data_IF_463731185148
#
_entry.id   IF_463731185148
#
_cell.length_a   1.000
_cell.length_b   1.000
_cell.length_c   1.000
_cell.angle_alpha   90.00
_cell.angle_beta   90.00
_cell.angle_gamma   90.00
#
_symmetry.space_group_name_H-M   'P 1'
#
loop_
_entity.id
_entity.type
_entity.pdbx_description
1 polymer ?
#
# COMPACT_ATOMS: atom_id res chain seq x y z
N UNK A 1 -9.18 -10.12 -11.62
CA UNK A 1 -9.99 -11.30 -10.82
C UNK A 1 -9.59 -11.55 -9.69
N UNK A 2 -8.14 -12.47 -9.72
CA UNK A 2 -7.76 -12.76 -8.43
C UNK A 2 -8.21 -11.84 -6.94
N UNK A 3 -7.41 -10.38 -7.43
CA UNK A 3 -7.50 -9.59 -6.11
C UNK A 3 -9.11 -9.06 -5.81
N UNK A 4 -10.26 -9.10 -6.58
CA UNK A 4 -11.29 -9.47 -6.76
C UNK A 4 -11.79 -10.11 -5.73
N UNK A 5 -11.38 -11.39 -5.93
CA UNK A 5 -11.90 -12.35 -5.07
C UNK A 5 -11.52 -12.75 -3.91
N UNK A 6 -9.87 -12.39 -3.75
CA UNK A 6 -9.47 -11.71 -2.03
C UNK A 6 -10.60 -10.62 -1.43
N UNK A 7 -10.22 -9.66 -1.94
CA UNK A 7 -11.59 -8.16 -1.37
C UNK A 7 -12.79 -9.14 -0.94
N UNK A 8 -13.32 -10.11 -1.70
CA UNK A 8 -14.89 -10.45 -1.12
C UNK A 8 -14.91 -11.41 -0.12
N UNK A 9 -13.45 -11.80 -0.04
CA UNK A 9 -13.31 -12.70 1.34
C UNK A 9 -12.53 -12.28 2.96
N UNK A 10 -12.39 -10.75 2.16
CA UNK A 10 -11.69 -9.54 3.43
C UNK A 10 -13.01 -9.04 4.54
N UNK A 11 -12.81 -9.31 5.61
CA UNK A 11 -13.79 -8.22 6.09
C UNK A 11 -13.05 -7.18 6.02
N UNK A 12 -14.11 -5.78 6.50
CA UNK A 12 -13.51 -4.49 7.29
C UNK A 12 -12.57 -4.93 8.37
N UNK A 13 -11.64 -4.11 8.30
CA UNK A 13 -10.94 -3.72 9.39
C UNK A 13 -11.18 -2.61 10.39
N UNK A 14 -10.42 -2.52 11.41
CA UNK A 14 -11.13 -1.29 12.38
C UNK A 14 -10.38 -0.21 11.56
N UNK A 15 -8.78 0.07 10.95
CA UNK A 15 -8.26 1.19 10.31
C UNK A 15 -9.32 1.71 9.14
N UNK A 16 -9.68 0.93 8.04
CA UNK A 16 -10.59 0.69 7.28
C UNK A 16 -12.03 1.59 7.49
N UNK A 17 -12.71 0.92 8.83
CA UNK A 17 -13.33 1.47 9.01
C UNK A 17 -13.39 2.47 9.86
N UNK A 18 -12.60 3.32 10.38
CA UNK A 18 -12.28 4.69 10.80
C UNK A 18 -12.29 5.44 9.76
N UNK A 19 -10.98 5.21 8.23
CA UNK A 19 -11.33 5.90 7.52
C UNK A 19 -12.68 6.20 6.60
N UNK A 20 -13.30 5.12 7.18
CA UNK A 20 -14.60 5.07 6.15
C UNK A 20 -15.62 6.17 6.61
N UNK A 21 -15.73 5.84 8.32
CA UNK A 21 -16.85 6.72 8.62
C UNK A 21 -16.71 7.93 9.60
N UNK A 22 -15.05 8.43 9.17
CA UNK A 22 -14.65 10.09 9.83
C UNK A 22 -13.09 9.79 8.44
N UNK A 23 -13.86 10.60 7.36
CA UNK A 23 -12.79 10.40 6.74
C UNK A 23 -12.23 11.62 6.35
N UNK A 24 -10.84 11.79 7.04
CA UNK A 24 -10.13 12.54 7.47
C UNK A 24 -8.85 12.74 6.25
N UNK A 25 -8.38 11.78 5.04
CA UNK A 25 -7.84 11.82 4.08
C UNK A 25 -8.88 11.60 3.07
N UNK A 26 -7.88 11.43 1.70
CA UNK A 26 -8.30 11.06 0.42
C UNK A 26 -9.25 9.78 0.11
N UNK A 27 -8.37 8.72 0.94
CA UNK A 27 -8.47 7.46 1.05
C UNK A 27 -10.17 7.00 1.58
N UNK A 28 -10.38 7.65 2.77
CA UNK A 28 -11.71 7.59 3.37
C UNK A 28 -12.77 8.29 2.35
N UNK A 29 -12.32 9.51 1.42
CA UNK A 29 -13.19 9.88 0.81
C UNK A 29 -13.64 9.01 -0.37
N UNK A 30 -12.52 8.25 -0.85
CA UNK A 30 -12.78 7.56 -1.87
C UNK A 30 -13.13 6.12 -1.55
N UNK A 31 -13.20 5.67 -0.41
CA UNK A 31 -13.90 4.66 0.02
C UNK A 31 -15.38 4.70 0.21
N UNK A 32 -15.88 5.80 0.61
CA UNK A 32 -17.17 6.47 0.65
C UNK A 32 -17.74 6.69 -0.63
N UNK A 33 -16.92 6.76 -1.95
CA UNK A 33 -17.60 7.28 -3.16
C UNK A 33 -17.68 5.82 -3.95
N UNK A 34 -16.77 4.63 -3.34
CA UNK A 34 -16.70 3.35 -3.70
C UNK A 34 -17.96 3.05 -3.64
N UNK A 35 -18.29 2.81 -2.13
CA UNK A 35 -19.44 2.75 -1.80
C UNK A 35 -20.74 3.24 -1.82
N UNK A 36 -21.03 4.28 -2.37
CA UNK A 36 -21.79 5.18 -3.00
C UNK A 36 -22.81 4.50 -4.17
N UNK A 37 -21.24 4.14 -5.26
CA UNK A 37 -21.39 3.85 -6.51
C UNK A 37 -21.71 2.45 -6.98
N UNK A 38 -21.07 1.72 -6.12
CA UNK A 38 -20.99 0.08 -5.63
C UNK A 38 -21.92 -0.64 -4.76
N UNK A 39 -22.37 0.19 -3.58
CA UNK A 39 -23.18 -0.49 -2.75
C UNK A 39 -22.61 -1.29 -1.14
N UNK A 40 -22.50 -1.11 -0.82
CA UNK A 40 -22.27 -1.29 1.29
C UNK A 40 -22.01 -2.37 1.35
N UNK A 41 -20.88 -2.89 0.81
CA UNK A 41 -20.27 -4.40 0.56
C UNK A 41 -18.74 -4.45 0.20
N UNK A 42 -18.09 -5.76 1.05
CA UNK A 42 -17.02 -5.65 0.89
C UNK A 42 -16.27 -5.51 -0.48
N UNK A 43 -17.01 -5.53 -1.42
CA UNK A 43 -16.55 -5.38 -2.85
C UNK A 43 -16.44 -4.20 -2.93
N UNK A 44 -18.05 -3.28 -2.83
CA UNK A 44 -17.98 -1.99 -3.15
C UNK A 44 -17.11 -1.29 -2.33
N UNK A 45 -16.60 -2.12 -1.07
CA UNK A 45 -15.61 -0.76 -0.81
C UNK A 45 -14.33 -0.77 -1.40
N UNK A 46 -14.04 -1.72 -1.78
CA UNK A 46 -12.78 -1.87 -2.88
C UNK A 46 -12.45 -1.44 -4.29
N UNK A 47 -13.83 -1.10 -4.72
CA UNK A 47 -13.99 -1.28 -6.09
C UNK A 47 -13.13 0.06 -6.79
N UNK A 48 -13.02 0.89 -6.26
CA UNK A 48 -12.16 2.06 -6.92
C UNK A 48 -10.83 1.78 -6.66
N UNK A 49 -10.47 1.63 -5.44
CA UNK A 49 -9.23 0.97 -5.58
C UNK A 49 -8.55 -0.12 -6.27
N UNK A 50 -9.43 -1.15 -6.67
CA UNK A 50 -8.98 -2.19 -7.58
C UNK A 50 -9.27 -1.40 -9.03
N UNK A 51 -9.85 -0.71 -9.41
CA UNK A 51 -9.70 0.68 -10.67
C UNK A 51 -8.66 1.24 -10.79
N UNK A 52 -8.30 2.27 -9.68
CA UNK A 52 -6.99 2.68 -9.46
C UNK A 52 -5.81 2.03 -9.44
N UNK A 53 -5.37 0.62 -9.29
CA UNK A 53 -4.38 0.13 -9.12
C UNK A 53 -4.89 -0.45 -10.54
N UNK A 54 -5.40 -0.95 -11.65
CA UNK A 54 -5.42 -1.08 -13.20
C UNK A 54 -5.01 0.30 -13.77
N UNK A 55 -5.61 1.57 -13.23
CA UNK A 55 -4.77 2.09 -14.25
C UNK A 55 -3.26 2.71 -13.61
N UNK A 56 -3.01 2.48 -12.52
CA UNK A 56 -1.83 2.72 -12.09
C UNK A 56 -0.84 1.55 -13.15
N UNK A 57 -1.33 0.44 -13.16
CA UNK A 57 -0.43 -0.92 -14.10
C UNK A 57 -0.27 -0.16 -15.62
N UNK A 58 -1.65 0.53 -15.98
CA UNK A 58 -1.59 0.88 -17.67
C UNK A 58 -0.69 2.11 -17.39
N UNK A 59 -0.22 3.38 -16.84
CA UNK A 59 0.39 4.30 -16.38
C UNK A 59 1.84 4.21 -16.25
N UNK A 60 2.10 2.89 -15.51
CA UNK A 60 3.42 2.47 -15.49
C UNK A 60 3.68 1.74 -16.60
N UNK A 61 3.14 1.00 -17.50
CA UNK A 61 3.72 1.03 -18.76
C UNK A 61 3.36 1.78 -19.73
N UNK A 62 2.99 3.01 -19.67
CA UNK A 62 2.88 4.38 -20.80
C UNK A 62 4.40 4.84 -20.01
N UNK A 63 4.96 5.01 -18.60
CA UNK A 63 5.73 5.68 -18.24
C UNK A 63 7.47 4.67 -18.97
N UNK A 64 7.25 3.36 -18.23
CA UNK A 64 8.03 2.80 -18.49
C UNK A 64 8.51 2.07 -20.09
N UNK A 65 7.48 2.60 -21.31
CA UNK A 65 7.82 2.59 -22.55
C UNK A 65 8.66 3.99 -22.96
N UNK A 66 8.20 4.67 -22.30
CA UNK A 66 9.36 5.99 -22.88
C UNK A 66 10.22 5.90 -22.30
N UNK A 67 10.26 5.09 -20.64
CA UNK A 67 12.05 5.28 -20.24
C UNK A 67 12.34 4.20 -20.43
N UNK A 68 12.18 3.04 -21.50
CA UNK A 68 13.12 1.97 -21.49
C UNK A 68 13.46 2.08 -23.14
N UNK A 69 14.31 0.97 -23.57
CA UNK A 69 14.40 1.17 -24.74
C UNK A 69 14.18 0.30 -25.52
N UNK A 70 13.10 -0.88 -25.46
CA UNK A 70 11.81 -2.11 -25.90
C UNK A 70 10.74 -1.95 -25.17
N UNK A 71 9.82 -1.96 -26.12
CA UNK A 71 8.35 -1.95 -25.39
C UNK A 71 7.88 -3.30 -24.53
N UNK A 72 8.79 -4.55 -24.94
CA UNK A 72 9.05 -5.52 -24.41
C UNK A 72 9.31 -5.14 -22.15
N UNK A 73 10.60 -4.38 -22.44
CA UNK A 73 11.45 -4.33 -21.32
C UNK A 73 9.79 -3.44 -19.98
N UNK A 74 9.43 -3.22 -20.70
CA UNK A 74 8.44 -2.45 -20.29
C UNK A 74 7.04 -3.25 -19.50
N UNK A 75 6.73 -3.84 -20.33
CA UNK A 75 5.91 -5.16 -19.92
C UNK A 75 6.37 -5.74 -18.34
N UNK A 76 7.92 -5.94 -18.75
CA UNK A 76 8.28 -6.46 -17.46
C UNK A 76 8.61 -5.60 -16.36
N UNK A 77 8.19 -4.05 -16.45
CA UNK A 77 7.99 -2.88 -14.78
C UNK A 77 6.66 -3.58 -14.90
N UNK A 78 5.24 -3.94 -15.55
CA UNK A 78 4.20 -3.90 -15.34
C UNK A 78 4.15 -5.48 -14.22
N UNK A 79 5.13 -5.92 -15.15
CA UNK A 79 4.83 -7.78 -14.58
C UNK A 79 5.25 -7.42 -12.72
N UNK A 80 6.67 -6.48 -13.01
CA UNK A 80 7.14 -6.62 -11.36
C UNK A 80 6.07 -5.84 -10.42
N UNK A 81 5.44 -4.76 -11.06
CA UNK A 81 4.78 -3.73 -10.28
C UNK A 81 3.30 -4.58 -9.78
N UNK A 82 2.92 -5.47 -10.78
CA UNK A 82 1.49 -6.01 -10.30
C UNK A 82 1.74 -7.37 -9.50
N UNK A 83 3.71 -8.12 -8.99
CA UNK A 83 3.65 -8.72 -8.49
C UNK A 83 4.65 -8.51 -7.07
N UNK A 84 4.53 -7.05 -6.97
CA UNK A 84 4.87 -6.51 -5.50
C UNK A 84 3.86 -6.70 -4.53
N UNK A 85 4.05 -7.48 -3.15
CA UNK A 85 3.14 -7.23 -2.14
C UNK A 85 2.58 -6.59 -1.57
N UNK A 86 3.44 -4.82 -1.67
CA UNK A 86 2.86 -4.13 -1.22
C UNK A 86 1.82 -2.92 -2.13
N UNK A 87 2.05 -3.30 -3.73
CA UNK A 87 1.42 -3.11 -4.16
C UNK A 87 -0.18 -3.70 -4.53
N UNK A 88 0.05 -4.48 -4.02
CA UNK A 88 -1.49 -5.74 -4.36
C UNK A 88 -1.74 -5.52 -2.86
N UNK A 89 -1.54 -5.41 -1.49
CA UNK A 89 -2.09 -4.53 -0.34
C UNK A 89 -2.91 -3.83 -0.55
N UNK A 90 -2.18 -2.58 -1.35
CA UNK A 90 -2.33 -1.24 -1.36
C UNK A 90 -3.65 -1.27 -2.30
N UNK A 91 -3.85 -2.33 -3.17
CA UNK A 91 -5.19 -2.07 -4.22
C UNK A 91 -6.38 -3.16 -3.41
N UNK A 92 -6.22 -3.94 -2.26
CA UNK A 92 -7.16 -4.26 -1.56
C UNK A 92 -7.26 -3.79 -0.31
N UNK A 93 -6.89 -3.14 0.33
CA UNK A 93 -6.75 -2.47 1.07
C UNK A 93 -7.27 -0.71 0.98
N UNK A 94 -7.70 0.23 2.03
CA UNK A 94 -8.35 1.41 2.02
C UNK A 94 -7.17 1.99 2.24
N UNK A 95 -6.16 2.56 1.45
CA UNK A 95 -4.76 3.33 1.33
C UNK A 95 -4.76 4.55 0.57
N UNK A 96 -4.22 5.30 1.06
CA UNK A 96 -4.06 6.92 -0.30
C UNK A 96 -2.68 6.72 -1.19
N UNK A 97 -1.88 4.92 -0.48
CA UNK A 97 -0.91 4.18 -1.49
C UNK A 97 -0.97 4.62 -3.33
N UNK A 98 -2.49 4.62 -3.73
CA UNK A 98 -2.58 4.08 -4.54
C UNK A 98 -2.68 5.19 -6.07
N UNK A 99 -3.21 6.37 -5.00
CA UNK A 99 -3.50 7.75 -5.45
C UNK A 99 -2.20 8.61 -5.59
N UNK A 100 -0.90 8.06 -4.59
CA UNK A 100 0.33 8.78 -4.63
C UNK A 100 1.01 8.08 -5.81
N UNK A 101 1.04 6.59 -6.14
CA UNK A 101 1.57 6.09 -7.23
C UNK A 101 0.84 6.87 -8.27
N UNK A 102 -0.48 6.91 -8.33
CA UNK A 102 -1.15 7.81 -9.83
C UNK A 102 -0.65 9.02 -10.31
N UNK A 103 -0.96 9.79 -9.19
CA UNK A 103 -0.23 11.16 -9.42
C UNK A 103 1.21 11.57 -9.72
N UNK A 104 1.91 10.40 -9.21
CA UNK A 104 3.98 10.31 -9.02
C UNK A 104 3.47 10.06 -10.83
N UNK A 105 3.29 9.30 -10.74
CA UNK A 105 3.37 8.39 -12.51
C UNK A 105 3.20 9.40 -13.48
N UNK A 106 2.23 10.38 -13.42
CA UNK A 106 1.16 10.80 -13.95
C UNK A 106 2.30 12.35 -14.43
N UNK A 107 3.00 12.65 -13.20
CA UNK A 107 4.03 13.78 -13.23
C UNK A 107 5.25 13.58 -13.77
N UNK A 108 5.56 11.76 -13.66
CA UNK A 108 6.95 11.63 -14.19
C UNK A 108 6.13 11.23 -16.04
N UNK A 109 5.37 11.21 -16.17
CA UNK A 109 4.69 10.94 -17.88
C UNK A 109 4.84 12.10 -18.37
N UNK A 110 3.77 13.00 -18.09
CA UNK A 110 3.81 14.43 -18.47
C UNK A 110 5.52 14.85 -18.34
N UNK A 111 6.10 15.31 -18.02
CA UNK A 111 7.24 15.45 -17.82
C UNK A 111 8.10 15.18 -18.80
N UNK A 112 8.39 13.58 -18.88
CA UNK A 112 9.05 12.76 -19.95
C UNK A 112 8.58 13.18 -21.56
N UNK A 113 7.08 13.77 -21.37
CA UNK A 113 6.51 14.26 -22.81
C UNK A 113 6.54 15.38 -23.71
N UNK A 114 6.61 16.06 -22.40
CA UNK A 114 6.61 17.58 -22.53
C UNK A 114 8.77 18.31 -21.94
N UNK A 115 9.11 17.64 -21.46
CA UNK A 115 10.13 18.25 -20.65
C UNK A 115 9.95 19.20 -19.77
N UNK A 116 8.61 19.76 -19.84
CA UNK A 116 8.38 20.50 -18.50
C UNK A 116 7.87 20.01 -17.16
N UNK A 117 7.97 21.04 -16.37
CA UNK A 117 6.56 20.39 -15.03
C UNK A 117 5.75 20.83 -14.96
N UNK A 118 4.73 19.96 -14.69
CA UNK A 118 3.25 20.41 -14.83
C UNK A 118 2.52 21.03 -13.61
N UNK A 119 2.90 22.34 -13.26
CA UNK A 119 2.63 23.31 -11.86
C UNK A 119 1.41 22.93 -11.88
N UNK A 120 0.28 22.83 -12.76
CA UNK A 120 -1.13 22.42 -11.86
C UNK A 120 -1.33 21.33 -11.36
N UNK A 121 -0.33 20.39 -11.60
CA UNK A 121 -0.38 18.75 -10.99
C UNK A 121 0.07 19.37 -10.03
N UNK A 122 1.71 19.78 -9.43
CA UNK A 122 1.85 20.37 -7.92
C UNK A 122 1.08 20.55 -6.85
N UNK A 123 0.30 21.78 -7.82
CA UNK A 123 -1.07 22.14 -6.92
C UNK A 123 -1.72 21.56 -6.21
N UNK A 124 -2.06 20.17 -7.22
CA UNK A 124 -3.30 19.29 -6.68
C UNK A 124 -2.56 18.14 -5.68
N UNK A 125 -1.11 17.50 -6.38
CA UNK A 125 -0.68 16.94 -5.28
C UNK A 125 -0.73 17.55 -3.63
N UNK A 126 0.20 19.06 -3.69
CA UNK A 126 0.12 19.44 -2.55
C UNK A 126 -1.18 19.47 -1.32
N UNK A 127 -2.30 19.28 -2.12
CA UNK A 127 -3.64 19.40 -1.07
C UNK A 127 -3.87 17.33 -0.84
N UNK A 128 -3.44 16.82 -1.94
CA UNK A 128 -3.51 15.22 -1.65
C UNK A 128 -3.57 14.86 -0.29
N UNK A 129 -2.09 14.52 -0.32
CA UNK A 129 -1.43 13.62 0.82
C UNK A 129 0.15 14.39 1.25
N UNK A 130 0.37 14.17 2.71
CA UNK A 130 1.33 14.61 3.11
C UNK A 130 2.76 13.78 2.44
N UNK A 131 3.01 12.72 1.64
CA UNK A 131 3.57 12.10 1.09
C UNK A 131 4.32 12.84 -0.10
N UNK A 132 3.82 14.19 -0.26
CA UNK A 132 4.51 15.17 -1.72
C UNK A 132 5.20 16.03 -0.98
N UNK A 133 5.30 15.81 0.14
CA UNK A 133 6.02 16.60 0.68
C UNK A 133 7.70 16.58 -0.14
N UNK A 134 7.97 14.81 0.22
CA UNK A 134 9.12 14.12 -0.73
C UNK A 134 9.47 14.53 -2.08
N UNK A 135 7.96 14.36 -2.41
CA UNK A 135 8.48 14.91 -4.07
C UNK A 135 8.28 16.23 -4.29
N UNK A 136 8.12 17.39 -3.55
CA UNK A 136 8.46 18.85 -3.60
C UNK A 136 10.11 19.13 -3.32
N UNK A 137 10.23 18.35 -2.40
CA UNK A 137 11.80 17.95 -1.92
C UNK A 137 12.37 17.89 -2.90
N UNK A 138 12.12 16.27 -3.37
CA UNK A 138 13.01 15.89 -4.80
C UNK A 138 13.03 16.65 -5.85
N UNK A 139 11.80 17.49 -6.50
CA UNK A 139 11.89 18.50 -7.39
C UNK A 139 12.90 19.67 -6.70
N UNK A 140 13.42 20.10 -5.57
CA UNK A 140 14.30 21.17 -5.19
C UNK A 140 15.44 20.37 -5.61
N UNK A 141 15.80 19.40 -5.15
CA UNK A 141 17.19 18.66 -5.34
C UNK A 141 17.19 18.53 -7.19
N UNK A 142 16.31 18.54 -7.51
CA UNK A 142 16.38 18.47 -8.93
C UNK A 142 16.23 19.63 -9.97
N UNK A 143 15.92 20.68 -9.26
CA UNK A 143 15.26 21.94 -9.64
C UNK A 143 17.09 22.47 -9.63
N UNK A 144 17.91 22.27 -8.19
CA UNK A 144 19.30 22.61 -8.17
C UNK A 144 20.16 22.18 -9.15
N UNK A 145 20.21 20.76 -9.57
CA UNK A 145 21.00 20.19 -10.66
C UNK A 145 20.79 20.55 -12.09
N UNK A 146 19.35 20.70 -12.47
CA UNK A 146 18.99 21.94 -13.54
C UNK A 146 19.54 23.38 -13.67
N UNK A 147 19.83 23.56 -12.52
CA UNK A 147 20.07 25.79 -12.49
C UNK A 147 18.85 25.66 -13.06
N UNK A 148 17.36 25.66 -12.59
CA UNK A 148 16.19 26.05 -12.45
C UNK A 148 15.37 26.23 -11.22
N UNK A 149 16.57 27.79 -11.37
CA UNK A 149 15.69 28.68 -9.77
C UNK A 149 14.21 28.76 -9.89
N UNK A 150 13.46 29.17 -11.07
CA UNK A 150 11.83 29.28 -10.67
C UNK A 150 11.42 28.04 -10.09
N UNK A 151 12.03 26.91 -10.78
CA UNK A 151 11.30 25.03 -10.37
C UNK A 151 11.90 24.95 -8.38
N UNK A 152 12.88 25.54 -8.39
CA UNK A 152 13.47 25.47 -6.41
C UNK A 152 12.27 26.35 -6.09
N UNK A 153 12.16 27.53 -6.33
CA UNK A 153 11.76 28.37 -5.48
C UNK A 153 10.13 27.69 -5.54
N UNK A 154 9.34 27.66 -6.73
CA UNK A 154 7.95 27.02 -6.43
C UNK A 154 7.78 25.61 -5.69
N UNK A 155 8.91 24.75 -6.39
CA UNK A 155 9.16 23.44 -5.27
C UNK A 155 8.84 23.51 -3.46
N UNK A 156 9.68 24.94 -3.04
CA UNK A 156 9.82 24.85 -1.39
C UNK A 156 8.72 25.75 -1.42
N UNK A 157 7.73 26.64 -2.09
CA UNK A 157 6.60 27.27 -1.77
C UNK A 157 5.72 25.58 -1.89
N UNK A 158 5.84 25.01 -2.37
CA UNK A 158 4.58 23.82 -2.38
C UNK A 158 4.78 22.63 -1.36
N UNK A 159 6.11 22.43 -1.17
CA UNK A 159 6.57 21.90 0.06
C UNK A 159 6.14 22.33 1.81
N UNK A 160 6.54 23.64 1.69
CA UNK A 160 6.00 24.66 2.93
C UNK A 160 4.62 24.48 3.10
N UNK A 161 4.05 24.85 1.89
CA UNK A 161 2.02 24.69 1.82
C UNK A 161 1.51 23.41 2.33
N UNK A 162 2.03 22.19 2.01
CA UNK A 162 1.97 20.84 2.47
C UNK A 162 2.47 20.26 3.39
N UNK A 163 3.37 21.08 4.35
CA UNK A 163 3.95 20.76 5.53
C UNK A 163 3.02 21.72 6.60
N UNK A 164 2.24 23.02 5.96
CA UNK A 164 1.80 23.45 6.86
C UNK A 164 0.15 22.56 6.63
N UNK A 165 -0.30 22.19 5.90
CA UNK A 165 -1.50 21.45 6.05
C UNK A 165 -1.60 20.27 6.58
N UNK A 166 -0.91 19.18 6.37
CA UNK A 166 -0.75 18.01 7.03
C UNK A 166 0.61 17.57 8.38
N UNK A 167 0.75 18.44 8.34
CA UNK A 167 1.53 18.81 9.74
C UNK A 167 1.99 17.38 9.37
N UNK A 168 3.28 17.02 9.73
CA UNK A 168 4.27 16.31 9.47
C UNK A 168 5.07 16.22 10.89
N UNK A 169 4.53 15.29 11.94
CA UNK A 169 4.76 14.91 13.21
C UNK A 169 6.43 14.43 13.05
N UNK A 170 7.06 15.08 13.84
CA UNK A 170 8.44 14.79 13.92
C UNK A 170 9.00 14.61 15.12
N UNK A 171 8.83 13.81 16.11
CA UNK A 171 8.93 13.34 17.21
C UNK A 171 9.48 11.91 17.63
N UNK A 172 9.87 11.85 18.74
CA UNK A 172 10.30 10.01 19.68
C UNK A 172 11.35 10.50 19.64
N UNK A 173 11.87 9.29 20.49
CA UNK A 173 13.11 8.82 21.06
C UNK A 173 13.61 7.56 20.29
N UNK A 174 15.03 7.22 19.60
CA UNK A 174 15.94 6.44 19.16
C UNK A 174 15.41 5.32 20.32
N UNK A 175 14.72 4.15 19.11
CA UNK A 175 14.34 2.96 20.16
C UNK A 175 14.27 1.72 18.78
N UNK A 176 15.27 1.29 18.09
CA UNK A 176 15.20 0.15 17.25
C UNK A 176 14.56 0.51 15.76
N UNK A 177 13.58 1.64 15.67
CA UNK A 177 12.63 1.71 14.37
C UNK A 177 13.35 1.18 13.18
N UNK A 178 14.53 1.94 12.87
CA UNK A 178 15.84 1.50 11.81
C UNK A 178 15.25 -0.22 11.03
N UNK A 179 15.41 -1.00 12.27
CA UNK A 179 15.38 -2.64 11.61
C UNK A 179 14.16 -2.98 10.67
N UNK A 180 13.06 -2.32 12.15
CA UNK A 180 11.33 -2.46 11.68
C UNK A 180 11.01 -1.63 10.54
N UNK A 181 11.66 -0.36 10.00
CA UNK A 181 11.20 -0.13 8.67
C UNK A 181 11.83 -0.46 7.96
N UNK A 182 12.98 -0.83 7.57
CA UNK A 182 13.50 -1.59 7.01
C UNK A 182 13.41 -3.10 6.92
N UNK A 183 12.51 -3.87 7.95
CA UNK A 183 11.64 -4.60 7.23
C UNK A 183 10.53 -4.86 6.44
N UNK A 184 9.78 -3.63 6.94
CA UNK A 184 9.05 -3.25 6.39
C UNK A 184 8.67 -3.32 5.18
N UNK A 185 9.88 -2.17 4.63
CA UNK A 185 10.22 -1.94 3.04
C UNK A 185 10.58 -3.05 2.49
N UNK A 186 11.40 -4.28 2.86
CA UNK A 186 12.00 -5.99 2.84
C UNK A 186 10.40 -6.77 2.39
N UNK A 187 9.43 -6.29 3.06
CA UNK A 187 8.28 -7.14 3.11
C UNK A 187 7.43 -6.46 1.56
N UNK A 188 6.76 -4.84 1.50
CA UNK A 188 6.50 -4.74 0.39
C UNK A 188 7.17 -4.81 -0.95
N UNK A 189 8.53 -4.88 -0.76
CA UNK A 189 9.10 -5.11 -2.00
C UNK A 189 9.58 -6.42 -2.29
N UNK A 190 9.88 -7.15 -1.38
CA UNK A 190 10.23 -8.67 -1.09
C UNK A 190 12.17 -7.98 -1.05
N UNK A 191 12.59 -9.05 -0.45
CA UNK A 191 13.95 -8.84 -0.22
C UNK A 191 14.44 -8.93 -1.23
N UNK A 192 14.72 -9.36 -2.05
CA UNK A 192 15.31 -9.85 -3.20
C UNK A 192 15.26 -8.06 -4.13
N UNK A 193 14.15 -8.15 -4.39
CA UNK A 193 13.48 -6.75 -5.47
C UNK A 193 14.43 -5.27 -4.83
N UNK A 194 14.07 -5.38 -3.49
CA UNK A 194 14.78 -4.31 -2.33
C UNK A 194 16.31 -3.99 -2.32
N UNK A 195 17.07 -4.88 -2.25
CA UNK A 195 18.48 -5.04 -2.94
C UNK A 195 18.39 -4.52 -3.55
N UNK A 196 17.94 -5.16 -5.22
CA UNK A 196 18.25 -4.98 -6.44
C UNK A 196 17.87 -3.55 -6.26
N UNK A 197 16.73 -3.18 -6.17
CA UNK A 197 16.58 -2.07 -6.04
C UNK A 197 17.80 -0.42 -5.75
N UNK A 198 18.05 -1.10 -4.44
CA UNK A 198 19.17 0.48 -3.49
C UNK A 198 20.58 -0.08 -4.40
N UNK A 199 20.37 -1.52 -5.41
CA UNK A 199 21.87 -1.11 -6.10
C UNK A 199 21.69 -0.48 -7.19
N UNK A 200 20.67 -0.30 -7.88
CA UNK A 200 20.30 0.07 -9.14
C UNK A 200 20.23 2.08 -8.67
N UNK A 201 19.54 2.75 -7.31
CA UNK A 201 19.57 3.30 -7.15
C UNK A 201 21.01 4.17 -7.19
N UNK A 202 22.17 3.27 -6.48
CA UNK A 202 23.78 3.33 -6.86
C UNK A 202 24.54 3.26 -7.98
N UNK A 203 24.15 2.74 -8.71
CA UNK A 203 23.74 2.80 -9.93
C UNK A 203 23.93 4.00 -11.03
N UNK A 204 22.89 4.70 -10.72
CA UNK A 204 22.10 6.02 -11.82
C UNK A 204 22.91 7.39 -10.41
N UNK A 205 23.30 6.98 -9.25
CA UNK A 205 24.20 8.16 -8.47
C UNK A 205 25.22 8.23 -9.53
N UNK A 206 26.32 7.13 -10.28
CA UNK A 206 27.57 7.17 -10.89
C UNK A 206 27.30 7.81 -11.84
N UNK A 207 26.02 7.59 -12.73
CA UNK A 207 25.67 8.41 -13.91
C UNK A 207 25.80 9.71 -14.29
N UNK A 208 25.76 10.07 -15.40
CA UNK A 208 26.32 11.75 -15.60
C UNK A 208 25.28 12.32 -15.70
N UNK A 209 23.54 11.56 -16.45
CA UNK A 209 22.47 11.99 -16.17
C UNK A 209 21.10 11.56 -15.29
N UNK A 210 20.90 11.95 -14.44
CA UNK A 210 20.07 11.55 -13.63
C UNK A 210 18.52 11.65 -13.95
N UNK A 211 17.56 10.97 -13.95
CA UNK A 211 16.26 11.17 -14.57
C UNK A 211 15.28 11.64 -12.91
N UNK A 212 14.53 12.32 -13.38
CA UNK A 212 13.17 13.01 -12.21
C UNK A 212 13.12 11.64 -11.46
N UNK A 213 12.63 10.69 -11.84
CA UNK A 213 12.55 9.61 -10.64
C UNK A 213 13.30 8.95 -10.11
N UNK A 214 14.44 9.15 -10.29
CA UNK A 214 15.76 8.66 -8.88
C UNK A 214 16.00 9.97 -8.32
N UNK A 215 15.42 11.00 -8.29
CA UNK A 215 15.12 11.91 -7.51
C UNK A 215 14.56 12.25 -6.45
N UNK A 216 13.40 11.52 -6.97
CA UNK A 216 12.02 11.11 -5.97
C UNK A 216 12.78 10.07 -5.23
N UNK A 217 13.11 8.84 -5.90
CA UNK A 217 13.31 7.62 -5.01
C UNK A 217 14.26 7.67 -3.99
N UNK A 218 15.71 8.20 -4.61
CA UNK A 218 16.31 8.85 -3.58
C UNK A 218 16.47 9.74 -2.23
N UNK A 219 15.49 10.67 -2.34
CA UNK A 219 14.75 11.82 -1.16
C UNK A 219 13.87 11.07 -0.65
N UNK A 220 13.14 9.97 -1.21
CA UNK A 220 11.70 9.48 -0.19
C UNK A 220 12.89 7.93 0.41
N UNK A 221 13.55 7.52 0.06
CA UNK A 221 14.70 6.64 0.70
C UNK A 221 15.31 7.50 1.64
N UNK A 222 15.75 7.86 1.33
CA UNK A 222 16.98 8.77 2.49
C UNK A 222 15.90 9.21 3.69
N UNK A 223 14.73 10.22 3.27
CA UNK A 223 13.95 10.65 4.06
C UNK A 223 13.58 9.25 5.45
N UNK A 224 13.13 8.40 4.72
CA UNK A 224 12.41 6.96 5.40
C UNK A 224 13.60 6.78 6.46
N UNK A 225 14.70 6.45 5.88
CA UNK A 225 15.78 5.71 6.59
C UNK A 225 15.97 6.93 7.62
N UNK A 226 16.40 8.05 7.59
CA UNK A 226 16.69 8.99 8.38
C UNK A 226 15.71 9.04 9.17
N UNK A 227 14.03 9.32 9.25
CA UNK A 227 13.43 9.52 10.12
C UNK A 227 13.47 8.21 11.60
N UNK A 228 13.34 6.91 10.39
CA UNK A 228 13.40 5.93 11.32
C UNK A 228 14.18 5.65 12.39
N UNK A 229 15.70 6.10 12.12
CA UNK A 229 16.67 6.36 13.47
C UNK A 229 15.96 7.00 14.23
N UNK A 230 14.88 7.95 14.86
CA UNK A 230 14.33 8.36 15.52
C UNK A 230 12.90 8.02 16.03
N UNK A 231 12.17 7.80 15.26
CA UNK A 231 10.81 7.61 15.06
C UNK A 231 10.33 6.41 14.39
N UNK A 232 9.06 5.67 14.80
CA UNK A 232 8.53 4.30 14.05
C UNK A 232 7.82 5.37 12.25
N UNK A 233 8.26 5.23 11.29
CA UNK A 233 7.97 5.74 10.17
C UNK A 233 6.46 4.97 9.51
N UNK A 234 5.57 5.53 8.99
CA UNK A 234 4.67 4.90 8.18
C UNK A 234 5.28 4.88 7.06
N UNK A 235 5.82 3.42 6.66
CA UNK A 235 6.37 3.07 5.90
C UNK A 235 4.80 2.72 4.48
N UNK A 236 4.31 2.68 4.88
CA UNK A 236 2.86 2.45 4.24
C UNK A 236 2.69 3.79 3.17
N UNK A 237 2.73 5.03 3.49
CA UNK A 237 2.26 6.42 3.28
C UNK A 237 3.44 6.57 2.31
N UNK A 238 5.55 6.33 2.34
CA UNK A 238 5.68 6.79 1.36
C UNK A 238 6.71 6.04 0.80
N UNK A 239 6.20 4.36 1.40
CA UNK A 239 6.75 3.46 0.10
C UNK A 239 6.14 3.33 -1.36
N UNK A 240 5.30 4.27 -1.57
CA UNK A 240 4.51 4.68 -2.66
C UNK A 240 5.30 5.28 -3.64
N UNK A 241 5.98 6.25 -3.36
CA UNK A 241 7.29 6.88 -4.17
C UNK A 241 8.54 6.35 -4.49
N UNK A 242 8.63 5.17 -3.76
CA UNK A 242 9.90 4.15 -3.93
C UNK A 242 9.81 3.20 -5.45
N UNK A 243 8.41 2.99 -5.30
CA UNK A 243 7.54 1.93 -6.27
C UNK A 243 7.88 2.44 -8.13
N UNK A 244 7.34 3.56 -7.75
CA UNK A 244 7.11 4.82 -9.11
C UNK A 244 8.78 4.29 -9.60
N UNK A 245 10.04 4.07 -9.05
CA UNK A 245 11.16 3.64 -9.12
C UNK A 245 11.66 2.46 -9.85
N UNK A 246 10.43 1.52 -10.10
CA UNK A 246 10.39 -0.09 -10.94
C UNK A 246 11.38 0.25 -12.00
N UNK A 247 10.99 1.52 -12.71
CA UNK A 247 11.92 1.18 -14.51
C UNK A 247 13.38 1.41 -14.25
N UNK A 248 14.01 2.35 -13.20
CA UNK A 248 15.42 2.35 -12.60
C UNK A 248 15.79 0.84 -12.47
N UNK A 249 15.46 -0.07 -12.30
CA UNK A 249 16.07 -1.21 -11.85
C UNK A 249 15.78 -1.84 -13.38
N UNK A 250 14.99 -2.17 -13.61
CA UNK A 250 14.58 -2.54 -15.34
C UNK A 250 15.05 -2.11 -16.23
N UNK A 251 15.59 -0.77 -16.34
CA UNK A 251 16.53 -0.08 -17.47
C UNK A 251 17.96 -0.73 -16.97
N UNK A 252 18.44 -0.83 -16.12
CA UNK A 252 19.51 -1.40 -15.28
C UNK A 252 19.74 -3.21 -15.93
N UNK A 253 18.88 -3.84 -15.56
CA UNK A 253 18.70 -5.08 -15.50
C UNK A 253 18.80 -5.90 -17.03
N UNK A 254 17.92 -4.86 -17.59
CA UNK A 254 18.04 -4.99 -19.64
C UNK A 254 19.23 -4.30 -20.34
N UNK A 255 19.97 -3.37 -19.50
CA UNK A 255 21.27 -2.93 -19.93
C UNK A 255 22.12 -3.91 -20.21
N UNK A 256 22.37 -4.62 -18.51
CA UNK A 256 23.69 -5.00 -18.34
C UNK A 256 23.13 -6.53 -19.14
N UNK A 257 22.15 -7.33 -19.40
CA UNK A 257 21.70 -7.80 -20.28
C UNK A 257 22.05 -8.14 -21.60
N UNK A 258 21.98 -6.94 -22.32
CA UNK A 258 22.18 -6.81 -23.58
C UNK A 258 23.81 -7.08 -24.02
N UNK A 259 24.35 -6.43 -23.27
CA UNK A 259 26.09 -6.40 -23.23
C UNK A 259 26.68 -7.30 -23.57
N UNK A 260 25.83 -8.59 -22.57
CA UNK A 260 26.90 -9.52 -21.91
C UNK A 260 26.43 -10.83 -23.39
N UNK A 261 28.19 -11.36 -23.47
CA UNK A 261 28.01 -12.62 -24.48
C UNK A 261 26.57 -13.98 -24.34
N UNK A 262 26.45 -14.16 -25.23
CA UNK A 262 25.49 -15.48 -25.07
C UNK A 262 25.87 -16.67 -23.56
N UNK A 263 26.56 -16.81 -23.71
CA UNK A 263 27.37 -17.77 -22.76
C UNK A 263 27.01 -17.58 -20.98
N UNK A 264 27.17 -16.10 -20.76
CA UNK A 264 26.61 -15.40 -19.61
C UNK A 264 25.38 -15.25 -19.45
N UNK A 265 24.78 -15.05 -20.62
CA UNK A 265 23.09 -14.41 -20.31
C UNK A 265 22.45 -15.61 -19.44
N UNK A 266 22.80 -16.89 -19.62
CA UNK A 266 21.53 -17.81 -18.67
C UNK A 266 22.32 -18.09 -16.82
N UNK A 267 23.39 -17.44 -17.06
CA UNK A 267 23.74 -17.47 -15.49
C UNK A 267 23.09 -16.04 -14.73
N UNK A 268 23.32 -14.77 -15.55
CA UNK A 268 22.33 -13.41 -15.62
C UNK A 268 20.86 -13.66 -15.00
N UNK A 269 20.20 -14.70 -15.81
CA UNK A 269 18.80 -14.95 -15.70
C UNK A 269 18.39 -15.76 -14.34
N UNK A 270 19.42 -16.59 -14.01
CA UNK A 270 18.77 -17.36 -12.88
C UNK A 270 18.75 -16.34 -11.69
N UNK A 271 19.07 -14.89 -10.89
CA UNK A 271 18.78 -14.50 -9.92
C UNK A 271 17.59 -13.74 -10.33
N UNK A 272 17.45 -13.58 -11.38
CA UNK A 272 15.78 -12.57 -11.93
C UNK A 272 14.88 -13.98 -11.83
N UNK A 273 14.91 -14.88 -12.25
CA UNK A 273 14.00 -16.33 -12.18
C UNK A 273 13.82 -16.61 -10.67
N UNK A 274 14.69 -16.10 -9.84
CA UNK A 274 14.48 -16.57 -8.16
C UNK A 274 13.87 -15.50 -7.66
N UNK A 275 13.91 -14.35 -8.13
CA UNK A 275 13.18 -12.99 -7.79
C UNK A 275 12.13 -13.38 -8.24
N UNK A 276 11.21 -13.35 -9.35
CA UNK A 276 10.00 -13.37 -10.28
C UNK A 276 9.47 -14.68 -9.19
N UNK A 277 9.94 -15.91 -8.59
CA UNK A 277 9.46 -17.53 -7.70
C UNK A 277 9.21 -16.37 -6.94
N UNK A 278 10.06 -15.85 -5.94
CA UNK A 278 9.85 -15.37 -4.39
C UNK A 278 8.87 -14.41 -4.70
N UNK A 279 8.93 -13.62 -5.50
CA UNK A 279 7.43 -12.55 -6.15
C UNK A 279 6.45 -13.35 -5.77
N UNK A 280 5.89 -14.23 -6.74
CA UNK A 280 4.93 -15.00 -7.05
C UNK A 280 4.78 -15.93 -5.64
N UNK A 281 5.38 -16.42 -4.87
CA UNK A 281 5.18 -16.83 -3.78
C UNK A 281 4.13 -15.75 -3.12
N UNK A 282 5.32 -14.63 -2.46
CA UNK A 282 4.88 -14.03 -1.56
C UNK A 282 3.44 -13.62 -1.73
N UNK A 283 3.02 -13.24 -3.31
CA UNK A 283 1.64 -13.11 -3.84
C UNK A 283 0.88 -13.96 -3.47
N UNK A 284 1.35 -15.37 -3.51
CA UNK A 284 0.43 -16.63 -3.68
C UNK A 284 0.46 -16.59 -1.88
N UNK A 285 0.94 -16.01 -1.11
CA UNK A 285 0.48 -16.16 0.64
C UNK A 285 -0.58 -15.07 0.70
N UNK A 286 -0.43 -13.88 0.20
CA UNK A 286 -1.22 -12.95 0.45
C UNK A 286 -2.85 -13.37 -0.42
N UNK A 287 -2.73 -13.83 -1.28
CA UNK A 287 -4.25 -14.68 -1.75
C UNK A 287 -4.88 -15.61 -1.03
N UNK A 288 -4.02 -16.35 -0.48
CA UNK A 288 -4.13 -17.48 -0.01
C UNK A 288 -4.27 -17.55 1.79
N UNK A 289 -4.19 -16.07 2.47
CA UNK A 289 -4.49 -15.72 3.78
C UNK A 289 -5.39 -16.31 4.55
N UNK A 290 -6.54 -16.47 3.98
CA UNK A 290 -7.70 -16.94 4.67
C UNK A 290 -7.83 -18.59 4.71
N UNK A 291 -7.37 -19.19 3.48
CA UNK A 291 -6.89 -20.74 4.44
C UNK A 291 -5.87 -20.89 5.08
N UNK A 292 -4.88 -20.26 4.50
CA UNK A 292 -3.51 -20.11 6.09
C UNK A 292 -4.02 -20.13 7.16
N UNK A 293 -4.47 -18.80 7.43
CA UNK A 293 -5.51 -18.28 8.83
C UNK A 293 -5.83 -20.04 9.17
N UNK A 294 -7.04 -20.19 8.72
CA UNK A 294 -7.61 -21.60 9.20
C UNK A 294 -6.57 -22.37 9.34
N UNK A 295 -5.58 -22.87 8.64
CA UNK A 295 -4.32 -24.11 8.80
C UNK A 295 -3.68 -23.98 9.82
N UNK A 296 -3.25 -22.82 10.13
CA UNK A 296 -1.32 -22.09 11.23
C UNK A 296 -2.31 -21.76 12.48
N UNK A 297 -3.23 -21.28 13.00
CA UNK A 297 -4.24 -20.39 14.08
C UNK A 297 -4.44 -21.66 15.16
N UNK A 298 -2.90 -21.80 15.51
CA UNK A 298 -2.74 -22.00 17.14
C UNK A 298 -2.61 -20.53 18.03
N UNK A 299 -1.62 -19.69 17.44
CA UNK A 299 -2.64 -18.47 18.00
C UNK A 299 -2.90 -17.18 17.54
N UNK A 300 -4.16 -16.96 17.00
CA UNK A 300 -5.16 -16.29 16.25
C UNK A 300 -4.35 -14.89 16.18
N UNK A 301 -4.37 -14.40 17.66
CA UNK A 301 -4.27 -12.81 17.35
C UNK A 301 -2.91 -12.22 16.88
N UNK A 302 -1.69 -13.39 16.47
CA UNK A 302 -0.58 -13.21 15.85
C UNK A 302 -0.58 -13.12 14.84
N UNK A 303 -1.60 -13.76 13.61
CA UNK A 303 -1.62 -14.15 11.85
C UNK A 303 -1.96 -12.74 11.88
N UNK A 304 -0.82 -12.15 11.02
CA UNK A 304 -1.11 -11.06 10.31
C UNK A 304 -2.17 -10.43 9.76
N UNK A 305 -3.10 -11.09 9.15
CA UNK A 305 -4.51 -10.73 8.58
C UNK A 305 -5.22 -10.52 9.50
N UNK A 306 -5.26 -11.26 10.78
CA UNK A 306 -6.34 -11.30 11.94
C UNK A 306 -7.42 -10.32 11.69
N UNK A 307 -6.56 -9.10 11.53
CA UNK A 307 -7.38 -7.79 11.46
C UNK A 307 -8.26 -7.68 10.41
N UNK A 308 -8.69 -8.42 9.11
CA UNK A 308 -9.12 -8.17 8.08
C UNK A 308 -10.25 -9.73 7.97
N UNK A 309 -10.38 -10.39 9.47
CA UNK A 309 -10.99 -11.73 9.63
C UNK A 309 -12.31 -11.41 10.56
N UNK A 310 -13.41 -12.33 10.62
CA UNK A 310 -14.42 -12.50 11.73
C UNK A 310 -15.29 -11.36 11.92
N UNK A 311 -15.06 -10.31 11.71
CA UNK A 311 -16.70 -9.24 11.86
C UNK A 311 -17.56 -9.78 10.57
N UNK A 312 -17.07 -10.07 9.50
CA UNK A 312 -18.20 -10.15 8.60
C UNK A 312 -18.94 -11.71 9.09
N UNK A 313 -18.49 -12.56 9.15
CA UNK A 313 -18.89 -14.07 9.71
C UNK A 313 -20.05 -13.53 10.94
N UNK A 314 -18.87 -12.68 11.96
CA UNK A 314 -19.94 -12.59 13.44
C UNK A 314 -20.93 -11.92 12.77
N UNK A 315 -21.28 -10.41 12.07
CA UNK A 315 -21.94 -9.98 11.61
C UNK A 315 -23.03 -10.86 11.07
N UNK A 316 -22.62 -11.94 10.03
CA UNK A 316 -24.00 -12.46 9.68
C UNK A 316 -24.73 -13.59 10.62
N UNK A 317 -23.84 -14.02 11.44
CA UNK A 317 -24.67 -14.68 12.16
C UNK A 317 -25.31 -14.14 13.46
N UNK A 318 -24.91 -13.08 13.79
CA UNK A 318 -25.96 -12.32 14.47
C UNK A 318 -26.98 -11.62 13.61
N UNK A 319 -27.30 -11.31 12.53
CA UNK A 319 -28.15 -10.94 11.63
C UNK A 319 -29.62 -12.02 11.95
N UNK A 320 -28.91 -13.63 11.30
CA UNK A 320 -29.62 -14.33 11.39
C UNK A 320 -30.57 -14.77 13.25
N UNK A 321 -29.82 -14.20 14.16
CA UNK A 321 -30.35 -14.40 15.34
C UNK A 321 -31.07 -13.24 15.77
N UNK A 322 -31.59 -12.43 14.23
CA UNK A 322 -32.34 -10.79 14.56
C UNK A 322 -31.49 -9.99 15.64
N UNK A 323 -30.21 -9.67 16.31
CA UNK A 323 -29.72 -8.93 16.80
C UNK A 323 -29.11 -7.73 15.71
N UNK A 324 -29.65 -6.87 15.85
CA UNK A 324 -28.94 -5.36 15.25
C UNK A 324 -28.52 -4.39 16.22
N UNK A 325 -28.34 -4.88 17.24
CA UNK A 325 -27.84 -3.79 18.06
C UNK A 325 -26.90 -4.45 19.45
N UNK A 326 -25.59 -3.97 19.82
CA UNK A 326 -25.10 -4.81 20.29
C UNK A 326 -23.75 -3.59 21.05
N UNK A 327 -23.36 -4.52 22.55
CA UNK A 327 -22.39 -3.65 22.71
C UNK A 327 -21.05 -4.44 23.01
N UNK A 328 -20.07 -3.90 22.32
CA UNK A 328 -18.67 -4.71 22.15
C UNK A 328 -17.70 -3.57 22.60
N UNK A 329 -16.32 -3.86 22.00
CA UNK A 329 -15.36 -3.15 22.74
C UNK A 329 -15.08 -2.13 20.91
N UNK A 330 -14.30 -1.22 20.98
CA UNK A 330 -14.99 0.30 20.10
C UNK A 330 -13.91 -0.34 18.80
N UNK A 331 -13.11 -0.83 18.71
CA UNK A 331 -12.31 -1.79 17.53
C UNK A 331 -13.29 -2.61 16.72
N UNK A 332 -14.10 -3.38 17.18
CA UNK A 332 -15.22 -4.52 17.03
C UNK A 332 -16.30 -3.50 16.57
N UNK A 333 -16.72 -2.81 17.22
CA UNK A 333 -18.01 -2.25 16.88
C UNK A 333 -18.38 -1.16 15.61
N UNK A 334 -17.24 -0.49 15.49
CA UNK A 334 -17.10 0.07 13.87
C UNK A 334 -16.71 -1.03 12.92
N UNK A 335 -16.35 -2.06 12.77
CA UNK A 335 -16.66 -2.99 12.34
C UNK A 335 -17.57 -3.39 11.70
N UNK A 336 -18.57 -3.64 12.94
CA UNK A 336 -19.39 -4.52 12.59
C UNK A 336 -21.13 -3.32 12.56
N UNK A 337 -20.80 -2.04 12.59
CA UNK A 337 -21.53 -1.17 12.25
C UNK A 337 -21.44 -0.92 10.61
N UNK A 338 -20.13 -1.05 9.97
CA UNK A 338 -20.43 -1.38 8.87
C UNK A 338 -20.85 -2.07 7.75
N UNK A 339 -21.42 -3.28 8.71
CA UNK A 339 -22.55 -4.22 8.25
C UNK A 339 -23.45 -4.29 8.73
N UNK A 340 -23.87 -3.18 9.68
CA UNK A 340 -25.60 -2.93 10.32
C UNK A 340 -25.58 -3.01 11.23
N UNK A 341 -24.69 -3.30 12.10
CA UNK A 341 -25.13 -4.00 13.53
C UNK A 341 -24.97 -2.79 14.11
N UNK A 342 -25.41 -1.87 14.93
CA UNK A 342 -25.22 -0.57 15.18
C UNK A 342 -24.82 -0.87 16.84
N UNK A 343 -24.29 0.29 17.41
CA UNK A 343 -23.78 -0.23 19.39
C UNK A 343 -25.80 0.33 19.50
N UNK A 344 -25.63 -0.40 20.98
CA UNK A 344 -26.93 -0.42 21.97
C UNK A 344 -27.54 -1.52 21.85
N UNK A 345 -28.25 -1.26 22.74
CA UNK A 345 -29.28 -2.68 22.85
C UNK A 345 -28.24 -2.92 24.28
N UNK A 346 -29.50 -4.57 24.67
CA UNK A 346 -29.38 -5.08 25.85
C UNK A 346 -28.27 -6.37 25.26
N UNK A 347 -27.59 -6.45 24.35
CA UNK A 347 -26.99 -7.60 24.03
C UNK A 347 -25.18 -7.34 24.38
N UNK A 348 -24.36 -7.60 24.92
CA UNK A 348 -23.38 -7.13 25.00
C UNK A 348 -22.35 -8.73 24.56
N UNK A 349 -20.96 -8.59 23.46
CA UNK A 349 -20.45 -9.23 23.25
C UNK A 349 -18.97 -9.52 23.68
N UNK A 350 -17.93 -10.34 23.90
CA UNK A 350 -16.76 -10.36 24.67
C UNK A 350 -16.40 -12.15 23.68
N UNK A 351 -14.98 -11.71 23.79
CA UNK A 351 -14.13 -12.62 23.27
C UNK A 351 -13.36 -13.68 24.45
N UNK A 352 -13.67 -13.29 26.01
CA UNK A 352 -13.91 -14.03 26.63
C UNK A 352 -14.71 -14.74 27.35
N UNK A 353 -14.48 -16.14 27.95
CA UNK A 353 -15.47 -16.91 28.69
C UNK A 353 -16.43 -16.32 29.65
N UNK A 354 -17.64 -15.97 29.29
CA UNK A 354 -18.73 -15.44 30.09
C UNK A 354 -19.82 -16.88 30.44
N UNK A 355 -20.07 -17.08 31.74
CA UNK A 355 -20.58 -18.36 32.28
C UNK A 355 -22.39 -17.74 31.68
N UNK A 356 -22.78 -18.75 31.57
CA UNK A 356 -24.12 -18.45 30.58
C UNK A 356 -24.51 -17.18 29.54
N UNK A 357 -23.49 -17.64 28.80
CA UNK A 357 -23.09 -16.66 27.84
C UNK A 357 -23.59 -17.72 26.41
N UNK A 358 -24.32 -17.61 25.40
CA UNK A 358 -24.63 -17.83 23.89
C UNK A 358 -22.93 -17.57 23.05
N UNK A 359 -22.53 -19.44 22.88
CA UNK A 359 -21.80 -19.42 22.20
C UNK A 359 -22.27 -18.60 20.41
N UNK A 360 -20.93 -17.90 19.60
CA UNK A 360 -20.91 -17.90 18.72
C UNK A 360 -19.97 -18.36 17.93
N UNK A 361 -19.77 -19.73 17.36
CA UNK A 361 -18.78 -20.46 16.87
C UNK A 361 -18.23 -19.39 15.45
N UNK A 362 -17.38 -18.89 15.18
CA UNK A 362 -17.01 -18.63 13.89
C UNK A 362 -16.17 -20.18 13.36
N UNK A 363 -16.32 -20.66 11.60
CA UNK A 363 -15.95 -21.70 11.40
C UNK A 363 -15.44 -20.69 9.84
N UNK A 364 -13.97 -21.76 9.45
CA UNK A 364 -13.10 -21.45 8.44
C UNK A 364 -13.23 -23.17 8.29
N UNK A 365 -13.55 -23.60 6.51
CA UNK A 365 -13.12 -24.36 6.09
C UNK A 365 -13.37 -25.67 7.37
N UNK A 366 -14.59 -25.68 7.98
CA UNK A 366 -14.70 -26.53 9.03
C UNK A 366 -13.65 -26.52 10.03
N UNK A 367 -13.02 -26.07 10.01
CA UNK A 367 -12.44 -25.36 11.63
C UNK A 367 -12.97 -24.49 12.57
N UNK A 368 -12.79 -24.80 13.60
CA UNK A 368 -13.57 -23.48 14.86
C UNK A 368 -12.17 -22.47 14.58
N UNK A 369 -12.25 -20.86 14.36
CA UNK A 369 -11.39 -20.39 14.54
C UNK A 369 -11.40 -19.27 15.40
N UNK A 370 -13.05 -18.90 15.83
CA UNK A 370 -13.09 -17.81 16.88
C UNK A 370 -14.79 -18.18 17.58
N UNK A 371 -14.64 -18.07 18.91
CA UNK A 371 -15.98 -18.14 19.84
C UNK A 371 -16.08 -16.84 20.37
N UNK A 372 -16.99 -15.94 19.99
CA UNK A 372 -17.50 -14.66 20.84
C UNK A 372 -18.70 -15.30 21.51
N UNK A 373 -18.47 -14.83 22.82
CA UNK A 373 -19.86 -14.77 23.73
C UNK A 373 -20.81 -13.79 23.92
N UNK A 374 -22.23 -14.05 23.84
CA UNK A 374 -23.73 -13.10 23.56
C UNK A 374 -24.02 -13.24 24.82
N UNK A 375 -23.92 -12.11 25.37
CA UNK A 375 -24.50 -12.14 26.90
C UNK A 375 -25.74 -11.12 27.04
N UNK A 376 -26.99 -11.09 27.51
CA UNK A 376 -28.09 -10.59 27.44
C UNK A 376 -27.63 -9.86 28.57
N UNK A 377 -27.53 -7.97 28.40
CA UNK A 377 -27.72 -7.66 29.74
C UNK A 377 -29.68 -7.57 30.84
N UNK A 378 -29.52 -8.09 31.80
CA UNK A 378 -31.08 -7.74 32.32
C UNK A 378 -31.08 -6.13 32.30
#
# INVERSE_FOLDING_TARGET
>A
MILLWVGKNLSISYDEASHFFEPLDFGGFLSNLSVFLFGQNDIGLRMLFLLLHLCNAVLMFIFAKGFLKRPSDALFCVLLFLLLPGVNAAAILISNSGIIIFLTLLLCILYQQTHKIPYWLLLIMAFVDKSFALVFLALIFYGIAQKNTFLVFLSLIFFALNMYLFDLEIGGHPAGYFIDTSGHLLLIFSPLVFLYFLYALYRFYNSKTKPLIWYISIVALGFILFLSLRQKVETETFAPLLIVGIPLMVSLYFSGLRVRLPEFKSRYKIPFGITLLVLLAMVLVLLFSKPLFALFSSNQEEYFAYRHYLAKELAQNLKEQNIFQVNTNERMQKRLRFYGINQGGNVKITTYFVKNAKEIPIFYYGKKVAVFYVQKSL
#
